data_IF_628578937284
#
_entry.id   IF_628578937284
#
_cell.length_a   1.000
_cell.length_b   1.000
_cell.length_c   1.000
_cell.angle_alpha   90.00
_cell.angle_beta   90.00
_cell.angle_gamma   90.00
#
_symmetry.space_group_name_H-M   'P 1'
#
loop_
_entity.id
_entity.type
_entity.pdbx_description
1 polymer ?
#
# COMPACT_ATOMS: atom_id res chain seq x y z
N UNK A 1 -5.95 13.85 17.52
CA UNK A 1 -4.77 14.89 17.52
C UNK A 1 -3.69 16.07 16.47
N UNK A 2 -3.81 17.10 17.22
CA UNK A 2 -3.22 18.12 16.11
C UNK A 2 -1.87 17.55 15.94
N UNK A 3 -1.53 18.25 14.71
CA UNK A 3 -0.40 17.73 14.33
C UNK A 3 0.52 18.85 14.62
N UNK A 4 1.79 18.24 14.63
CA UNK A 4 2.99 19.12 15.02
C UNK A 4 3.45 20.46 13.69
N UNK A 5 2.92 21.80 14.05
CA UNK A 5 3.80 22.59 13.04
C UNK A 5 5.09 22.47 12.87
N UNK A 6 6.17 22.04 13.23
CA UNK A 6 7.73 21.44 13.20
C UNK A 6 7.53 20.81 12.36
N UNK A 7 8.79 21.41 11.48
CA UNK A 7 9.31 20.32 9.76
C UNK A 7 10.08 18.95 10.60
N UNK A 8 9.51 18.23 10.71
CA UNK A 8 10.28 17.16 10.77
C UNK A 8 11.89 16.26 10.59
N UNK A 9 13.06 16.45 11.51
CA UNK A 9 14.33 15.97 11.39
C UNK A 9 14.18 14.75 10.57
N UNK A 10 15.30 14.55 9.80
CA UNK A 10 15.54 13.18 9.10
C UNK A 10 16.91 12.72 9.74
N UNK A 11 17.02 11.60 9.91
CA UNK A 11 18.44 10.96 9.90
C UNK A 11 17.91 9.45 9.34
N UNK A 12 19.74 9.58 8.32
CA UNK A 12 19.29 8.65 7.68
C UNK A 12 21.05 7.88 7.86
N UNK A 13 20.65 6.72 8.22
CA UNK A 13 21.87 5.74 7.64
C UNK A 13 21.91 4.90 6.59
N UNK A 14 22.98 4.50 6.52
CA UNK A 14 23.29 3.46 5.14
C UNK A 14 24.50 2.51 5.63
N UNK A 15 24.20 1.44 5.58
CA UNK A 15 25.17 -0.08 6.17
C UNK A 15 25.76 -0.74 4.86
N UNK A 16 27.02 -0.42 4.37
CA UNK A 16 27.74 -0.93 3.74
C UNK A 16 28.65 -1.91 4.33
N UNK A 17 29.02 -3.59 3.86
CA UNK A 17 29.53 -4.08 4.69
C UNK A 17 29.23 -4.07 6.46
N UNK A 18 30.62 -4.24 7.15
CA UNK A 18 30.42 -3.74 8.62
C UNK A 18 30.42 -1.66 8.81
N UNK A 19 30.25 -1.06 8.07
CA UNK A 19 30.96 0.17 8.48
C UNK A 19 29.15 0.95 7.77
N UNK A 20 28.67 1.25 9.24
CA UNK A 20 27.53 2.53 8.90
C UNK A 20 28.00 3.53 8.80
N UNK A 21 27.22 4.36 7.57
CA UNK A 21 27.73 5.68 7.28
C UNK A 21 26.39 6.78 8.12
N UNK A 22 26.19 7.54 8.30
CA UNK A 22 25.78 8.31 8.96
C UNK A 22 25.53 9.87 7.43
N UNK A 23 24.68 9.76 6.99
CA UNK A 23 24.32 10.37 5.28
C UNK A 23 23.48 11.47 5.57
N UNK A 24 22.89 11.80 6.97
CA UNK A 24 22.07 12.68 6.86
C UNK A 24 22.54 14.59 5.91
N UNK A 25 23.69 14.77 6.57
CA UNK A 25 24.34 15.41 6.24
C UNK A 25 24.28 16.16 4.46
N UNK A 26 24.22 14.88 3.96
CA UNK A 26 24.68 14.80 2.53
C UNK A 26 23.19 15.01 1.60
N UNK A 27 21.95 14.63 2.83
CA UNK A 27 20.65 14.25 2.44
C UNK A 27 20.14 15.74 1.75
N UNK A 28 19.93 16.09 0.49
CA UNK A 28 18.91 17.40 -0.13
C UNK A 28 17.48 17.14 -0.28
N UNK A 29 17.01 16.31 -0.01
CA UNK A 29 15.49 16.06 0.15
C UNK A 29 15.23 13.82 0.24
N UNK A 30 14.53 13.44 0.66
CA UNK A 30 13.82 12.74 1.00
C UNK A 30 12.48 12.61 0.69
N UNK A 31 11.76 11.76 -0.65
CA UNK A 31 10.29 11.42 -0.60
C UNK A 31 9.95 9.76 -0.51
N UNK A 32 9.10 10.03 0.10
CA UNK A 32 8.09 8.41 0.81
C UNK A 32 7.40 8.26 -0.04
N UNK A 33 6.73 7.35 -0.17
CA UNK A 33 5.63 6.71 -1.16
C UNK A 33 4.97 5.24 -0.57
N UNK A 34 4.16 5.45 -0.02
CA UNK A 34 2.82 4.08 0.25
C UNK A 34 1.68 4.01 -0.57
N UNK A 35 1.31 2.84 -0.50
CA UNK A 35 0.09 2.32 -1.21
C UNK A 35 0.25 2.54 -2.80
N UNK A 36 -1.04 2.74 -3.67
CA UNK A 36 -1.32 2.87 -4.75
C UNK A 36 -0.77 1.60 -5.64
N UNK A 37 -1.57 0.78 -5.10
CA UNK A 37 -1.00 -0.88 -5.39
C UNK A 37 -0.35 -1.25 -4.93
N UNK A 38 1.00 -1.26 -4.30
CA UNK A 38 1.73 -1.37 -3.46
C UNK A 38 2.11 -1.56 -2.37
N UNK A 39 2.75 -2.87 -2.12
CA UNK A 39 2.60 -2.90 -0.39
C UNK A 39 4.04 -2.84 0.18
N UNK A 40 4.93 -2.78 -0.83
CA UNK A 40 6.52 -1.96 -0.21
C UNK A 40 6.35 -0.65 -0.17
N UNK A 41 6.94 0.13 0.81
CA UNK A 41 7.59 1.11 1.43
C UNK A 41 8.35 1.66 0.31
N UNK A 42 8.21 2.47 -0.14
CA UNK A 42 9.12 3.54 -1.16
C UNK A 42 9.98 4.40 -0.82
N UNK A 43 11.11 4.47 -0.52
CA UNK A 43 11.81 6.08 0.08
C UNK A 43 13.08 6.30 -1.47
N UNK A 44 12.71 7.50 -1.89
CA UNK A 44 13.94 8.33 -2.77
C UNK A 44 14.70 9.12 -2.22
N UNK A 45 15.91 8.69 -2.22
CA UNK A 45 16.95 9.45 -1.23
C UNK A 45 17.87 10.77 -2.36
N UNK A 46 17.55 11.93 -2.41
CA UNK A 46 18.24 12.92 -3.05
C UNK A 46 19.47 13.29 -2.12
N UNK A 47 20.84 12.83 -2.70
CA UNK A 47 22.00 12.94 -2.00
C UNK A 47 23.03 14.08 -2.66
N UNK A 48 24.01 14.64 -2.21
CA UNK A 48 25.11 15.38 -2.71
C UNK A 48 26.49 14.46 -2.85
N UNK A 49 26.90 14.25 -3.32
CA UNK A 49 27.91 13.42 -3.76
C UNK A 49 28.91 13.58 -3.10
N UNK A 50 29.37 13.81 -1.80
CA UNK A 50 30.32 13.93 -1.12
C UNK A 50 31.65 12.85 -1.08
N UNK A 51 32.32 13.61 -0.39
CA UNK A 51 34.05 12.61 -0.18
C UNK A 51 33.83 11.83 1.61
N UNK A 52 33.63 10.95 1.32
CA UNK A 52 34.04 10.62 2.78
C UNK A 52 34.93 9.55 2.93
N UNK A 53 36.11 10.24 3.43
CA UNK A 53 37.85 9.84 3.49
C UNK A 53 38.33 9.42 2.38
N UNK A 54 38.98 9.03 2.21
CA UNK A 54 39.35 8.49 0.81
C UNK A 54 38.16 8.43 -0.50
N UNK A 55 37.09 7.83 -0.45
CA UNK A 55 36.43 7.66 -1.52
C UNK A 55 35.15 8.92 -1.68
N UNK A 56 34.57 8.74 -2.83
CA UNK A 56 33.21 9.16 -3.04
C UNK A 56 32.39 8.22 -2.10
N UNK A 57 31.16 9.11 -2.50
CA UNK A 57 29.65 8.38 -1.71
C UNK A 57 28.98 7.56 -2.12
N UNK A 58 28.60 7.82 -3.52
CA UNK A 58 28.59 7.23 -4.99
C UNK A 58 29.11 5.70 -4.92
N UNK A 59 30.35 5.49 -4.65
CA UNK A 59 31.43 4.71 -4.69
C UNK A 59 30.80 3.36 -3.42
N UNK A 60 30.78 4.10 -2.42
CA UNK A 60 30.90 2.90 -1.13
C UNK A 60 29.26 2.49 -1.17
N UNK A 61 28.67 2.92 -1.22
CA UNK A 61 26.82 2.70 -1.25
C UNK A 61 26.46 1.88 -2.36
N UNK A 62 26.03 0.47 -2.43
CA UNK A 62 25.80 -0.56 -3.61
C UNK A 62 24.51 -1.00 -3.15
N UNK A 63 24.15 -1.93 -4.37
CA UNK A 63 22.84 -2.54 -4.79
C UNK A 63 22.83 -3.30 -3.28
N UNK A 64 21.69 -3.42 -2.31
CA UNK A 64 21.35 -4.41 -1.48
C UNK A 64 21.62 -3.88 0.06
N UNK A 65 22.82 -2.85 -0.06
CA UNK A 65 22.98 -2.13 1.08
C UNK A 65 21.82 -1.65 2.44
N UNK A 66 21.82 -1.84 3.69
CA UNK A 66 20.41 -1.64 4.25
C UNK A 66 20.74 -0.15 4.52
N UNK A 67 19.15 0.71 4.79
CA UNK A 67 18.68 1.70 4.57
C UNK A 67 17.92 1.53 5.99
N UNK A 68 18.54 2.73 6.94
CA UNK A 68 17.47 3.12 7.83
C UNK A 68 16.98 4.51 7.81
N UNK A 69 15.88 4.97 7.84
CA UNK A 69 15.48 6.51 8.31
C UNK A 69 14.77 6.57 9.52
N UNK A 70 15.24 7.81 10.10
CA UNK A 70 14.31 8.03 11.45
C UNK A 70 13.98 9.72 11.35
N UNK A 71 13.05 9.99 11.65
CA UNK A 71 11.96 10.82 12.26
C UNK A 71 12.02 11.47 13.47
N UNK A 72 12.13 12.98 13.87
CA UNK A 72 12.22 13.68 14.75
C UNK A 72 11.00 14.61 14.51
N UNK A 73 9.96 14.83 14.90
CA UNK A 73 8.92 15.98 14.96
C UNK A 73 9.02 16.77 16.16
N UNK A 74 10.00 16.55 17.19
CA UNK A 74 10.34 17.44 18.24
C UNK A 74 9.15 16.88 19.38
N UNK A 75 8.29 15.96 19.26
CA UNK A 75 7.33 14.88 19.82
C UNK A 75 7.57 13.94 20.21
N UNK A 76 8.00 12.90 18.90
CA UNK A 76 8.61 11.94 18.92
C UNK A 76 10.22 11.79 17.87
N UNK A 77 10.76 10.18 18.54
CA UNK A 77 11.83 10.12 17.63
C UNK A 77 11.48 8.51 17.25
N UNK A 78 11.52 8.19 16.16
CA UNK A 78 11.69 7.06 15.73
C UNK A 78 11.44 6.57 14.26
N UNK A 79 12.02 5.47 14.45
CA UNK A 79 12.41 4.97 12.85
C UNK A 79 11.22 4.60 11.99
N UNK A 80 11.39 5.28 10.66
CA UNK A 80 9.69 5.35 10.01
C UNK A 80 10.20 4.72 8.76
N UNK A 81 11.63 4.18 8.45
CA UNK A 81 11.66 3.32 7.22
C UNK A 81 12.81 2.58 7.58
N UNK A 82 12.51 1.49 7.41
CA UNK A 82 13.92 0.02 6.69
C UNK A 82 14.09 -0.44 5.74
N UNK A 83 15.34 -0.43 5.00
CA UNK A 83 14.97 -0.94 3.95
C UNK A 83 15.90 -1.35 2.62
N UNK A 84 16.44 -1.40 1.36
CA UNK A 84 17.54 -2.02 0.94
C UNK A 84 17.66 -0.97 0.09
N UNK A 85 19.11 -0.40 -0.62
CA UNK A 85 19.16 0.42 -1.49
C UNK A 85 19.10 -0.74 -2.50
N UNK A 86 17.62 0.13 -3.55
CA UNK A 86 17.38 -0.51 -4.79
C UNK A 86 17.68 -0.24 -6.20
N UNK A 87 18.07 1.23 -6.53
CA UNK A 87 18.29 1.52 -7.74
C UNK A 87 19.00 2.87 -7.22
N UNK A 88 19.72 3.09 -8.26
CA UNK A 88 20.80 4.37 -8.46
C UNK A 88 20.89 5.20 -9.23
N UNK A 89 20.38 6.42 -9.98
CA UNK A 89 20.50 7.49 -10.55
C UNK A 89 21.54 8.47 -10.52
N UNK A 90 22.25 8.22 -11.10
CA UNK A 90 23.36 9.43 -11.04
C UNK A 90 23.71 10.76 -12.20
N UNK A 91 23.41 11.77 -11.99
CA UNK A 91 23.31 12.86 -13.04
C UNK A 91 24.76 13.70 -13.10
N UNK A 92 25.22 14.16 -13.79
CA UNK A 92 26.26 14.76 -13.92
C UNK A 92 26.67 16.16 -14.95
N UNK A 93 26.18 17.06 -14.63
CA UNK A 93 26.26 18.64 -15.43
C UNK A 93 27.90 19.31 -15.03
N UNK A 94 27.26 20.31 -15.66
CA UNK A 94 29.27 21.11 -15.27
C UNK A 94 28.62 22.22 -13.52
N UNK A 95 27.45 21.90 -13.39
CA UNK A 95 27.08 22.54 -12.00
C UNK A 95 26.75 21.54 -10.86
N UNK A 96 26.17 20.46 -11.62
CA UNK A 96 25.12 19.97 -10.57
C UNK A 96 25.50 18.50 -10.57
N UNK A 97 25.88 17.71 -9.61
CA UNK A 97 25.85 16.39 -8.83
C UNK A 97 25.06 15.67 -8.91
N UNK A 98 23.96 15.42 -8.88
CA UNK A 98 22.47 14.60 -8.07
C UNK A 98 22.43 13.25 -8.40
N UNK A 99 22.94 13.05 -7.25
CA UNK A 99 22.97 11.12 -6.87
C UNK A 99 21.72 10.88 -5.86
N UNK A 100 20.77 10.03 -6.73
CA UNK A 100 19.47 9.80 -5.87
C UNK A 100 19.28 8.01 -6.30
N UNK A 101 19.09 7.78 -4.95
CA UNK A 101 18.68 6.37 -4.27
C UNK A 101 17.40 6.17 -4.32
N UNK A 102 16.52 5.04 -4.89
CA UNK A 102 15.27 4.46 -4.82
C UNK A 102 15.75 3.10 -3.68
N UNK A 103 14.88 3.50 -2.62
CA UNK A 103 14.99 2.26 -1.41
C UNK A 103 13.82 1.87 -1.00
N UNK A 104 13.76 0.48 -0.88
CA UNK A 104 12.23 -0.72 -0.77
C UNK A 104 12.38 -1.03 0.75
N UNK A 105 11.06 -1.05 1.09
CA UNK A 105 11.61 -1.95 2.66
C UNK A 105 11.22 -3.56 1.75
N UNK A 106 11.43 -4.49 3.27
CA UNK A 106 11.23 -5.92 2.82
C UNK A 106 10.65 -6.54 2.00
N UNK A 107 9.63 -5.94 1.70
CA UNK A 107 8.35 -6.14 0.97
C UNK A 107 8.23 -6.30 -0.64
N UNK A 108 9.20 -5.40 -0.94
CA UNK A 108 9.60 -5.74 -2.46
C UNK A 108 10.02 -7.02 -2.83
N UNK A 109 10.48 -7.82 -2.18
CA UNK A 109 10.94 -9.07 -2.52
C UNK A 109 9.87 -9.86 -2.61
N UNK A 110 8.24 -9.59 -1.72
CA UNK A 110 7.07 -9.87 -2.53
C UNK A 110 6.76 -9.35 -3.84
N UNK A 111 6.88 -8.60 -3.88
CA UNK A 111 6.12 -7.56 -5.16
C UNK A 111 7.10 -8.23 -6.64
N UNK A 112 8.25 -7.99 -6.30
CA UNK A 112 9.11 -8.55 -7.21
C UNK A 112 9.03 -10.17 -7.46
N UNK A 113 8.41 -11.14 -6.54
CA UNK A 113 8.69 -12.42 -6.97
C UNK A 113 7.63 -13.20 -6.63
N UNK A 114 7.79 -14.31 -7.72
CA UNK A 114 6.67 -15.25 -8.05
C UNK A 114 6.16 -16.02 -6.84
N UNK A 115 5.50 -17.17 -6.60
CA UNK A 115 5.32 -18.10 -5.55
C UNK A 115 4.09 -19.38 -6.32
N UNK A 116 4.18 -20.03 -6.32
CA UNK A 116 3.05 -21.46 -6.43
C UNK A 116 3.52 -21.87 -5.36
N UNK A 117 2.03 -22.35 -4.58
CA UNK A 117 1.96 -22.71 -3.02
C UNK A 117 0.23 -23.33 -3.15
N UNK A 118 0.32 -24.53 -2.75
CA UNK A 118 -0.66 -25.54 -2.39
C UNK A 118 -0.71 -25.81 -0.61
N UNK A 119 -1.84 -25.47 -0.18
CA UNK A 119 -2.88 -25.69 1.00
C UNK A 119 -4.21 -26.66 0.82
N UNK A 120 -4.09 -27.50 1.58
CA UNK A 120 -5.25 -28.45 1.72
C UNK A 120 -6.44 -27.27 2.33
N UNK A 121 -7.57 -28.05 2.34
CA UNK A 121 -8.46 -27.72 3.16
C UNK A 121 -8.74 -27.75 4.46
N UNK A 122 -9.02 -26.69 5.32
CA UNK A 122 -9.02 -26.64 7.06
C UNK A 122 -7.59 -25.93 7.96
N UNK A 123 -7.12 -25.37 6.65
CA UNK A 123 -5.96 -24.08 7.15
C UNK A 123 -6.30 -23.38 7.34
N UNK A 124 -5.86 -22.13 8.88
CA UNK A 124 -5.95 -20.41 8.82
C UNK A 124 -5.43 -19.52 8.30
N UNK A 125 -5.87 -18.38 8.00
CA UNK A 125 -5.20 -17.36 7.18
C UNK A 125 -4.06 -17.53 8.33
N UNK A 126 -4.05 -17.28 9.53
CA UNK A 126 -2.67 -16.87 9.94
C UNK A 126 -1.39 -17.95 9.88
N UNK A 127 -1.65 -19.38 9.61
CA UNK A 127 -0.80 -20.61 9.54
C UNK A 127 -0.34 -20.56 7.77
N UNK A 128 -1.25 -19.88 6.82
CA UNK A 128 -0.94 -19.60 5.69
C UNK A 128 0.05 -18.67 5.45
N UNK A 129 -0.38 -16.86 6.09
CA UNK A 129 0.69 -16.46 6.38
C UNK A 129 2.72 -16.89 7.01
N UNK A 130 2.32 -17.51 8.11
CA UNK A 130 3.37 -18.09 8.40
C UNK A 130 4.06 -18.77 7.64
N UNK A 131 3.81 -19.70 7.02
CA UNK A 131 4.30 -20.70 5.86
C UNK A 131 5.03 -20.05 5.01
N UNK A 132 4.05 -19.36 4.30
CA UNK A 132 4.90 -17.96 3.46
C UNK A 132 6.20 -17.38 3.63
N UNK A 133 5.68 -16.72 5.07
CA UNK A 133 6.61 -15.49 5.30
C UNK A 133 8.09 -16.05 5.98
N UNK A 134 7.82 -17.24 7.14
CA UNK A 134 8.58 -18.34 6.97
C UNK A 134 9.93 -18.82 5.50
N UNK A 135 9.43 -19.07 4.14
CA UNK A 135 10.14 -19.50 3.42
C UNK A 135 10.98 -18.61 3.13
N UNK A 136 10.17 -17.12 3.38
CA UNK A 136 11.34 -15.83 2.19
C UNK A 136 11.64 -15.34 3.20
N UNK A 137 12.23 -15.91 4.50
CA UNK A 137 12.77 -15.36 6.04
C UNK A 137 12.34 -13.85 6.05
N UNK A 138 10.97 -13.77 5.95
CA UNK A 138 10.26 -12.26 7.04
C UNK A 138 9.64 -12.78 8.10
N UNK A 139 9.79 -11.70 8.99
CA UNK A 139 8.86 -11.72 10.43
C UNK A 139 7.72 -11.56 10.11
N UNK A 140 6.54 -11.98 10.80
CA UNK A 140 5.04 -11.87 10.80
C UNK A 140 4.54 -11.37 12.03
N UNK A 141 4.14 -10.48 12.17
CA UNK A 141 2.91 -9.86 12.92
C UNK A 141 1.31 -10.46 12.24
N UNK A 142 0.90 -10.91 12.63
CA UNK A 142 -0.53 -11.41 12.25
C UNK A 142 -1.21 -12.02 13.73
N UNK A 143 -1.53 -11.11 14.69
CA UNK A 143 -2.43 -10.76 15.49
C UNK A 143 -4.37 -11.01 15.96
N UNK A 144 -4.90 -10.96 14.37
CA UNK A 144 -5.95 -10.57 14.58
C UNK A 144 -6.76 -11.98 13.96
N UNK A 145 -8.14 -11.59 13.41
CA UNK A 145 -8.94 -12.60 13.24
C UNK A 145 -8.74 -13.47 12.03
N UNK A 146 -8.52 -14.89 11.74
CA UNK A 146 -8.28 -15.62 11.31
C UNK A 146 -9.37 -16.09 10.48
N UNK A 147 -9.85 -16.87 9.48
CA UNK A 147 -10.79 -17.79 8.97
C UNK A 147 -10.12 -19.13 9.05
N UNK A 148 -10.98 -20.15 8.23
CA UNK A 148 -10.34 -21.26 7.91
C UNK A 148 -11.01 -21.44 6.45
N UNK A 149 -9.75 -21.74 5.53
CA UNK A 149 -9.74 -21.63 4.13
C UNK A 149 -10.55 -22.94 3.63
N UNK A 150 -10.80 -23.13 2.54
CA UNK A 150 -11.29 -24.17 1.76
C UNK A 150 -9.78 -24.32 0.79
N UNK A 151 -9.43 -25.51 0.16
CA UNK A 151 -7.96 -26.20 -0.26
C UNK A 151 -7.52 -24.30 -1.74
N UNK A 152 -6.47 -24.13 -0.89
CA UNK A 152 -6.30 -22.55 -2.05
C UNK A 152 -5.29 -23.32 -2.75
N UNK A 153 -4.94 -22.96 -4.43
CA UNK A 153 -3.80 -23.30 -4.71
C UNK A 153 -3.85 -21.94 -5.49
N UNK A 154 -2.34 -21.29 -5.08
CA UNK A 154 -1.97 -20.00 -4.93
C UNK A 154 -0.72 -20.08 -6.34
N UNK A 155 -0.73 -18.89 -7.16
CA UNK A 155 0.27 -19.15 -8.29
C UNK A 155 0.18 -17.29 -8.76
N UNK A 156 1.17 -16.78 -8.52
CA UNK A 156 1.72 -15.47 -9.38
C UNK A 156 2.36 -14.68 -8.17
N UNK A 157 2.39 -13.45 -8.24
CA UNK A 157 3.03 -12.54 -7.00
C UNK A 157 2.78 -12.53 -5.62
N UNK A 158 3.64 -12.82 -5.29
CA UNK A 158 3.70 -13.01 -3.87
C UNK A 158 2.31 -12.13 -2.78
N UNK A 159 2.82 -10.58 -3.40
CA UNK A 159 2.37 -10.03 -2.89
C UNK A 159 0.59 -9.55 -3.04
N UNK A 160 0.52 -10.04 -4.31
CA UNK A 160 -1.52 -9.98 -4.96
C UNK A 160 -1.50 -11.35 -4.16
N UNK A 161 -0.93 -12.60 -4.17
CA UNK A 161 -1.43 -13.64 -3.48
C UNK A 161 -1.76 -13.36 -1.82
N UNK A 162 -0.96 -12.81 -0.87
CA UNK A 162 -1.36 -12.47 0.31
C UNK A 162 -2.65 -11.54 0.26
N UNK A 163 -2.71 -10.44 -0.72
CA UNK A 163 -3.62 -9.37 -0.48
C UNK A 163 -5.31 -9.68 -1.08
N UNK A 164 -5.05 -10.30 -2.96
CA UNK A 164 -5.94 -10.10 -3.64
C UNK A 164 -6.64 -11.75 -3.13
N UNK A 165 -5.64 -12.79 -2.95
CA UNK A 165 -6.21 -14.31 -3.42
C UNK A 165 -6.21 -14.25 -1.82
N UNK A 166 -5.68 -14.14 -0.42
CA UNK A 166 -6.13 -14.50 0.75
C UNK A 166 -6.70 -13.32 1.56
N UNK A 167 -6.29 -12.03 1.72
CA UNK A 167 -7.23 -10.92 2.53
C UNK A 167 -8.50 -10.80 2.06
N UNK A 168 -8.49 -10.63 0.71
CA UNK A 168 -9.79 -10.47 0.00
C UNK A 168 -10.73 -11.72 0.30
N UNK A 169 -10.39 -12.47 0.40
CA UNK A 169 -11.18 -13.64 1.06
C UNK A 169 -11.84 -13.83 2.58
N UNK A 170 -10.62 -13.28 3.94
CA UNK A 170 -11.46 -12.72 4.92
C UNK A 170 -11.93 -12.05 4.59
N UNK A 171 -11.96 -10.84 3.67
CA UNK A 171 -12.81 -9.51 3.81
C UNK A 171 -14.07 -10.05 3.69
N UNK A 172 -14.19 -10.90 2.98
CA UNK A 172 -15.59 -11.54 2.21
C UNK A 172 -16.69 -12.66 3.41
N UNK A 173 -15.54 -13.10 4.49
CA UNK A 173 -15.66 -13.65 5.36
C UNK A 173 -16.71 -12.91 6.39
N UNK A 174 -15.67 -12.11 6.54
CA UNK A 174 -15.96 -11.12 7.62
C UNK A 174 -16.14 -10.00 7.45
N UNK A 175 -16.22 -9.30 6.72
CA UNK A 175 -16.62 -8.07 6.23
C UNK A 175 -15.43 -6.96 6.88
N UNK A 176 -14.17 -7.47 7.21
CA UNK A 176 -12.98 -6.90 7.74
C UNK A 176 -11.68 -6.87 6.72
N UNK A 177 -11.71 -5.56 6.51
CA UNK A 177 -10.66 -5.25 5.60
C UNK A 177 -9.22 -5.34 6.11
N UNK A 178 -7.83 -5.87 5.82
CA UNK A 178 -6.56 -5.62 6.18
C UNK A 178 -5.83 -5.31 5.47
N UNK A 179 -5.01 -4.49 6.11
CA UNK A 179 -3.72 -3.95 5.04
C UNK A 179 -2.52 -4.54 5.96
N UNK A 180 -1.38 -4.91 4.64
CA UNK A 180 -0.09 -5.41 4.84
C UNK A 180 1.06 -4.36 4.86
N UNK A 181 1.71 -4.29 5.77
CA UNK A 181 2.50 -3.20 5.69
C UNK A 181 3.75 -3.66 6.71
N UNK A 182 5.56 -3.27 6.45
CA UNK A 182 6.42 -3.20 6.92
C UNK A 182 6.74 -2.24 7.88
N UNK A 183 7.51 -2.81 9.25
CA UNK A 183 7.80 -2.06 10.36
C UNK A 183 8.76 -2.81 10.64
N UNK A 184 9.85 -2.24 10.94
CA UNK A 184 11.33 -3.02 11.19
C UNK A 184 11.75 -3.97 10.58
N UNK A 185 11.54 -4.28 9.37
CA UNK A 185 11.78 -5.64 8.69
C UNK A 185 10.54 -6.96 9.20
N UNK A 186 9.69 -6.65 9.70
CA UNK A 186 8.36 -7.15 10.42
C UNK A 186 7.44 -7.07 9.54
N UNK A 187 6.72 -7.98 8.88
CA UNK A 187 5.71 -7.56 8.20
C UNK A 187 4.41 -7.73 8.77
N UNK A 188 3.27 -7.20 9.12
CA UNK A 188 2.54 -6.52 9.77
C UNK A 188 0.78 -6.96 8.72
N UNK A 189 0.24 -7.71 9.51
CA UNK A 189 -1.04 -7.81 8.97
C UNK A 189 -2.38 -6.93 10.14
N UNK A 190 -2.76 -6.25 9.58
CA UNK A 190 -3.79 -5.16 10.45
C UNK A 190 -4.58 -4.85 10.22
N UNK A 191 -6.03 -4.73 11.09
CA UNK A 191 -7.38 -4.09 10.46
C UNK A 191 -6.83 -2.75 9.91
N UNK A 192 -8.12 -2.50 8.98
CA UNK A 192 -7.86 -0.86 8.40
C UNK A 192 -8.68 -0.30 9.82
N UNK A 193 -8.07 0.92 9.83
CA UNK A 193 -8.75 2.04 10.54
C UNK A 193 -8.46 1.83 12.10
N UNK A 194 -7.56 0.82 12.77
CA UNK A 194 -7.54 0.35 13.58
C UNK A 194 -6.17 1.19 14.44
N UNK A 195 -5.37 2.30 13.81
CA UNK A 195 -4.76 3.01 14.06
C UNK A 195 -5.55 3.76 16.11
N UNK A 196 -4.70 3.85 17.06
CA UNK A 196 -4.66 4.39 18.43
C UNK A 196 -4.71 5.67 18.31
N UNK A 197 -4.10 6.40 17.43
CA UNK A 197 -4.16 8.04 17.09
C UNK A 197 -4.63 8.23 15.69
N UNK A 198 -5.92 8.81 15.82
CA UNK A 198 -6.16 9.55 14.57
C UNK A 198 -6.19 10.89 14.54
N UNK A 199 -5.77 11.43 13.45
CA UNK A 199 -5.21 12.77 13.37
C UNK A 199 -6.51 13.56 12.79
N UNK A 200 -6.68 14.62 12.88
CA UNK A 200 -7.60 15.37 12.49
C UNK A 200 -7.02 16.74 11.35
N UNK A 201 -7.43 16.63 10.44
CA UNK A 201 -7.62 17.67 9.46
C UNK A 201 -8.43 18.63 9.56
N UNK A 202 -7.84 19.86 9.56
CA UNK A 202 -9.32 20.86 9.61
C UNK A 202 -8.77 22.17 8.68
N UNK A 203 -9.51 22.66 7.75
CA UNK A 203 -9.15 23.77 6.95
C UNK A 203 -8.88 24.48 7.61
N UNK A 204 -7.95 25.72 7.11
CA UNK A 204 -7.39 27.45 7.64
C UNK A 204 -6.91 26.76 8.83
N UNK A 205 -6.48 25.64 9.51
CA UNK A 205 -5.23 24.79 10.60
C UNK A 205 -4.13 23.93 10.37
N UNK A 206 -4.20 22.92 9.50
CA UNK A 206 -3.29 21.86 9.22
C UNK A 206 -3.46 21.24 7.83
N UNK A 207 -4.83 21.96 7.04
CA UNK A 207 -5.01 21.84 5.89
C UNK A 207 -4.08 22.72 4.48
N UNK A 208 -3.48 22.24 3.68
CA UNK A 208 -3.07 22.96 2.81
C UNK A 208 -3.65 22.99 1.35
N UNK A 209 -4.59 22.01 0.96
CA UNK A 209 -5.63 22.11 0.03
C UNK A 209 -5.97 20.72 0.77
N UNK A 210 -7.70 20.73 0.33
CA UNK A 210 -8.47 19.41 -0.25
C UNK A 210 -8.77 19.22 -1.37
N UNK A 211 -9.30 18.17 -1.78
CA UNK A 211 -9.90 17.78 -3.26
C UNK A 211 -10.90 16.77 -3.40
N UNK A 212 -12.20 16.50 -3.29
CA UNK A 212 -12.92 15.73 -3.55
C UNK A 212 -13.65 15.20 -4.78
N UNK A 213 -13.94 14.35 -5.26
CA UNK A 213 -14.58 14.44 -6.53
C UNK A 213 -14.90 12.70 -6.39
N UNK A 214 -15.23 12.37 -7.98
CA UNK A 214 -16.05 10.69 -7.96
C UNK A 214 -15.62 10.15 -9.30
N UNK A 215 -15.45 8.57 -9.18
CA UNK A 215 -14.87 8.81 -11.06
C UNK A 215 -15.92 7.20 -10.93
N UNK A 216 -15.92 7.07 -12.06
CA UNK A 216 -17.21 5.53 -12.66
C UNK A 216 -15.67 4.40 -13.26
N UNK A 217 -14.34 4.89 -12.83
CA UNK A 217 -13.39 3.95 -13.01
C UNK A 217 -13.41 2.41 -12.31
N UNK A 218 -13.66 1.70 -12.97
CA UNK A 218 -13.53 0.26 -12.34
C UNK A 218 -15.01 -0.31 -11.93
N UNK A 219 -16.24 0.66 -12.53
CA UNK A 219 -17.76 0.32 -12.14
C UNK A 219 -18.16 -0.73 -12.75
N UNK A 220 -19.04 -1.51 -12.30
CA UNK A 220 -19.74 -2.73 -12.90
C UNK A 220 -21.26 -2.74 -12.17
N UNK A 221 -21.99 -2.46 -13.69
CA UNK A 221 -23.69 -2.12 -13.51
C UNK A 221 -24.40 -3.80 -14.11
N UNK A 222 -23.64 -4.20 -14.86
CA UNK A 222 -23.92 -5.48 -15.29
C UNK A 222 -22.92 -6.73 -15.33
N UNK A 223 -23.26 -8.24 -14.76
CA UNK A 223 -22.28 -9.40 -14.89
C UNK A 223 -23.29 -10.31 -15.50
N UNK A 224 -22.39 -10.86 -16.83
CA UNK A 224 -22.78 -12.06 -16.53
C UNK A 224 -22.06 -13.49 -16.45
N UNK A 225 -23.00 -14.32 -16.13
CA UNK A 225 -22.67 -15.18 -15.70
C UNK A 225 -22.36 -16.33 -16.97
N UNK A 226 -20.98 -17.47 -17.45
CA UNK A 226 -21.01 -18.12 -18.63
C UNK A 226 -20.72 -19.68 -17.60
N UNK A 227 -21.38 -20.19 -17.93
CA UNK A 227 -21.75 -22.25 -17.81
C UNK A 227 -20.23 -22.61 -18.84
N UNK A 228 -20.19 -23.45 -18.57
CA UNK A 228 -18.89 -24.37 -19.16
C UNK A 228 -19.12 -24.33 -20.88
N UNK A 229 -17.99 -24.54 -21.65
CA UNK A 229 -17.98 -24.65 -22.75
C UNK A 229 -18.39 -26.23 -23.69
N UNK A 230 -19.54 -25.64 -24.31
CA UNK A 230 -20.04 -27.07 -25.06
C UNK A 230 -18.73 -27.74 -25.89
N UNK A 231 -18.94 -28.76 -26.87
CA UNK A 231 -17.82 -29.55 -27.43
C UNK A 231 -17.44 -29.06 -28.46
N UNK A 232 -17.90 -27.27 -28.82
CA UNK A 232 -17.44 -26.68 -29.98
C UNK A 232 -17.10 -25.45 -29.20
N UNK A 233 -16.92 -25.10 -28.31
CA UNK A 233 -16.26 -23.75 -27.44
C UNK A 233 -17.05 -22.89 -27.09
N UNK A 234 -18.07 -23.23 -26.67
CA UNK A 234 -19.14 -21.96 -26.63
C UNK A 234 -19.38 -22.03 -25.60
N UNK A 235 -19.35 -20.79 -24.55
CA UNK A 235 -19.86 -20.75 -23.39
C UNK A 235 -21.28 -20.19 -22.82
N UNK A 236 -22.07 -21.46 -22.71
CA UNK A 236 -23.53 -20.43 -22.72
C UNK A 236 -23.60 -19.53 -21.48
N UNK A 237 -24.40 -18.36 -21.23
CA UNK A 237 -24.93 -17.46 -20.71
C UNK A 237 -25.64 -18.35 -19.96
N UNK A 238 -25.58 -18.35 -18.28
CA UNK A 238 -26.46 -19.30 -17.78
C UNK A 238 -27.24 -18.14 -16.83
N UNK A 239 -26.72 -17.10 -16.60
CA UNK A 239 -27.36 -15.97 -15.25
C UNK A 239 -26.84 -14.45 -16.19
N UNK A 240 -27.92 -13.44 -15.58
CA UNK A 240 -27.37 -12.09 -15.92
C UNK A 240 -27.80 -11.13 -15.20
N UNK A 241 -26.92 -10.51 -14.21
CA UNK A 241 -27.06 -9.94 -12.80
C UNK A 241 -26.94 -8.36 -13.07
N UNK A 242 -28.05 -7.52 -12.87
CA UNK A 242 -27.66 -5.93 -13.30
C UNK A 242 -28.42 -5.19 -12.56
N UNK A 243 -27.52 -4.06 -12.03
CA UNK A 243 -27.54 -3.18 -11.32
C UNK A 243 -28.15 -1.55 -12.20
N UNK A 244 -27.81 -0.90 -11.70
CA UNK A 244 -28.40 0.59 -11.89
C UNK A 244 -27.98 0.65 -13.36
N UNK A 245 -28.59 -0.01 -14.40
CA UNK A 245 -27.69 0.23 -15.89
C UNK A 245 -28.49 1.28 -16.51
N UNK A 246 -29.88 1.71 -16.02
CA UNK A 246 -30.68 2.83 -16.54
C UNK A 246 -29.98 4.53 -16.10
N UNK A 247 -29.31 4.28 -15.29
CA UNK A 247 -28.84 5.40 -14.53
C UNK A 247 -27.02 5.77 -15.24
N UNK A 248 -26.38 4.62 -14.90
CA UNK A 248 -24.77 4.41 -15.17
C UNK A 248 -24.57 4.20 -16.68
N UNK A 249 -25.43 3.78 -17.80
CA UNK A 249 -25.52 2.97 -18.77
C UNK A 249 -24.95 1.48 -18.18
N UNK A 250 -24.39 0.77 -19.42
CA UNK A 250 -23.54 -0.96 -19.33
C UNK A 250 -22.45 -0.81 -18.92
N UNK A 251 -21.47 -0.95 -17.82
CA UNK A 251 -20.76 -1.17 -17.26
C UNK A 251 -20.47 -2.94 -17.27
N UNK A 252 -19.93 -3.74 -18.26
CA UNK A 252 -20.54 -5.26 -18.10
C UNK A 252 -18.79 -6.02 -18.06
N UNK A 253 -19.12 -7.07 -16.70
CA UNK A 253 -17.92 -7.82 -16.46
C UNK A 253 -18.65 -9.20 -16.83
N UNK A 254 -17.98 -9.78 -16.96
CA UNK A 254 -18.30 -11.39 -17.11
C UNK A 254 -16.81 -12.19 -16.19
N UNK A 255 -18.05 -13.50 -15.18
CA UNK A 255 -17.35 -14.37 -14.59
C UNK A 255 -17.44 -15.69 -15.17
N UNK A 256 -16.70 -16.77 -15.20
CA UNK A 256 -17.27 -18.18 -15.34
C UNK A 256 -17.80 -18.64 -14.31
N UNK A 257 -18.20 -19.37 -14.51
CA UNK A 257 -19.19 -20.53 -13.36
C UNK A 257 -17.65 -21.68 -12.68
N UNK A 258 -17.12 -21.71 -13.74
CA UNK A 258 -15.98 -22.98 -13.63
C UNK A 258 -16.82 -24.24 -12.82
N UNK A 259 -16.41 -24.52 -11.64
CA UNK A 259 -16.48 -26.00 -10.85
C UNK A 259 -18.06 -25.46 -9.75
N UNK A 260 -18.12 -24.18 -9.22
CA UNK A 260 -19.08 -23.74 -8.45
C UNK A 260 -20.41 -23.65 -9.02
N UNK A 261 -21.32 -23.61 -8.52
CA UNK A 261 -22.62 -23.97 -8.42
C UNK A 261 -23.29 -22.93 -8.94
N UNK A 262 -24.47 -22.74 -9.52
CA UNK A 262 -24.99 -21.12 -10.41
C UNK A 262 -25.20 -20.29 -8.69
N UNK A 263 -25.99 -21.08 -8.18
CA UNK A 263 -25.92 -19.98 -6.43
C UNK A 263 -24.94 -19.63 -6.32
N UNK A 264 -23.66 -20.04 -6.29
CA UNK A 264 -22.14 -19.46 -5.60
C UNK A 264 -22.14 -18.39 -6.65
N UNK A 265 -22.45 -18.72 -8.25
CA UNK A 265 -21.83 -17.41 -9.21
C UNK A 265 -22.58 -16.36 -8.98
N UNK A 266 -24.10 -16.49 -8.66
CA UNK A 266 -25.04 -15.60 -8.55
C UNK A 266 -24.94 -14.59 -7.08
N UNK A 267 -24.36 -15.43 -6.23
CA UNK A 267 -23.75 -14.15 -4.76
C UNK A 267 -22.72 -13.78 -5.24
N UNK A 268 -21.69 -14.11 -6.08
CA UNK A 268 -20.78 -13.15 -6.38
C UNK A 268 -21.24 -12.44 -7.10
N UNK A 269 -21.86 -12.20 -8.24
CA UNK A 269 -22.10 -11.60 -9.74
C UNK A 269 -22.79 -10.50 -8.46
N UNK A 270 -23.94 -10.70 -7.68
CA UNK A 270 -24.62 -9.55 -6.43
C UNK A 270 -23.43 -9.04 -5.72
N UNK A 271 -22.55 -9.59 -5.19
CA UNK A 271 -21.51 -8.97 -4.36
C UNK A 271 -20.40 -7.59 -5.24
N UNK A 272 -20.07 -8.36 -6.56
CA UNK A 272 -19.45 -7.33 -7.76
C UNK A 272 -20.06 -6.12 -7.95
N UNK A 273 -21.61 -6.38 -7.97
CA UNK A 273 -22.85 -5.03 -8.08
C UNK A 273 -22.64 -4.29 -6.65
N UNK A 274 -22.64 -5.04 -5.93
CA UNK A 274 -23.25 -4.28 -4.30
C UNK A 274 -21.97 -3.54 -4.03
N UNK A 275 -20.89 -3.77 -4.65
CA UNK A 275 -19.34 -3.30 -3.94
C UNK A 275 -18.81 -1.69 -5.80
N UNK A 276 -19.21 -2.83 -6.52
CA UNK A 276 -18.54 -1.86 -7.81
C UNK A 276 -19.86 -0.85 -8.37
N UNK A 277 -20.76 -1.25 -7.91
CA UNK A 277 -22.29 -0.77 -8.67
C UNK A 277 -22.81 0.83 -8.55
N UNK A 278 -22.04 1.11 -8.06
CA UNK A 278 -22.26 2.77 -7.61
C UNK A 278 -20.49 3.72 -7.87
N UNK A 279 -20.05 4.74 -8.14
CA UNK A 279 -19.35 5.61 -8.36
C UNK A 279 -18.26 5.69 -7.30
N UNK A 280 -17.07 5.77 -7.35
CA UNK A 280 -15.95 5.43 -6.10
C UNK A 280 -15.70 7.34 -5.38
N UNK A 281 -15.97 7.28 -4.42
CA UNK A 281 -15.71 8.90 -4.23
C UNK A 281 -14.23 8.50 -3.98
N UNK A 282 -13.65 10.15 -4.68
CA UNK A 282 -12.31 10.44 -4.30
C UNK A 282 -11.85 11.26 -3.12
N UNK A 283 -10.82 11.33 -2.57
CA UNK A 283 -10.66 12.34 -1.47
C UNK A 283 -9.18 12.36 -1.76
N UNK A 284 -8.21 13.73 -1.82
CA UNK A 284 -7.23 13.67 -1.31
C UNK A 284 -6.89 15.53 -0.31
N UNK A 285 -5.62 15.24 0.54
CA UNK A 285 -5.56 16.27 1.23
C UNK A 285 -4.09 16.21 1.10
N UNK A 286 -3.63 17.72 1.00
CA UNK A 286 -2.38 17.70 0.98
C UNK A 286 -1.97 18.80 2.28
N UNK A 287 -1.21 18.04 3.36
CA UNK A 287 -0.44 18.95 4.47
C UNK A 287 0.30 18.60 4.72
N UNK A 288 1.10 19.33 5.96
CA UNK A 288 2.41 19.41 6.64
C UNK A 288 2.65 17.47 6.96
N UNK A 289 3.64 17.40 6.56
CA UNK A 289 3.85 16.23 7.05
C UNK A 289 4.11 15.57 8.30
N UNK A 290 2.93 14.26 8.90
CA UNK A 290 3.28 13.47 9.53
C UNK A 290 3.57 12.40 9.59
N UNK A 291 5.19 12.23 10.07
CA UNK A 291 5.51 10.83 9.68
C UNK A 291 4.78 9.79 10.31
N UNK A 292 4.18 9.44 11.12
CA UNK A 292 3.21 8.35 11.92
C UNK A 292 2.27 8.04 11.26
N UNK A 293 1.88 8.55 10.14
CA UNK A 293 0.43 8.28 9.37
C UNK A 293 0.76 7.11 8.49
N UNK A 294 -0.09 6.27 8.54
CA UNK A 294 0.54 5.11 7.36
C UNK A 294 -0.74 4.63 6.70
N UNK A 295 -0.61 4.15 5.47
CA UNK A 295 -2.00 3.46 4.85
C UNK A 295 -2.57 2.89 5.58
N UNK A 296 -3.79 2.46 5.36
CA UNK A 296 -5.04 1.95 6.27
C UNK A 296 -5.28 2.47 7.41
N UNK A 297 -4.46 3.62 7.76
CA UNK A 297 -4.89 4.48 9.35
C UNK A 297 -6.26 5.19 8.69
N UNK A 298 -7.28 5.26 9.89
CA UNK A 298 -8.11 6.18 9.86
C UNK A 298 -7.59 7.28 10.05
N UNK A 299 -8.71 8.34 9.93
CA UNK A 299 -8.05 10.00 9.64
C UNK A 299 -9.54 10.40 9.69
N UNK A 300 -9.80 12.01 10.61
CA UNK A 300 -11.12 12.44 10.49
C UNK A 300 -10.36 13.97 9.52
N UNK A 301 -11.79 14.16 8.68
CA UNK A 301 -11.38 15.11 7.72
C UNK A 301 -12.81 16.06 7.53
N UNK A 302 -12.36 17.81 7.74
CA UNK A 302 -13.01 18.65 7.81
C UNK A 302 -12.63 19.69 7.03
N UNK A 303 -12.53 19.99 5.37
CA UNK A 303 -11.75 20.45 4.69
C UNK A 303 -12.81 20.75 3.28
N UNK A 304 -13.04 21.49 2.93
CA UNK A 304 -13.66 22.18 1.97
C UNK A 304 -15.21 21.67 1.91
N UNK A 305 -15.41 21.03 0.87
CA UNK A 305 -16.69 20.17 1.22
C UNK A 305 -16.78 18.52 1.54
N UNK A 306 -15.53 18.11 2.05
CA UNK A 306 -15.47 17.03 3.15
C UNK A 306 -15.49 17.24 4.05
N UNK A 307 -16.84 17.08 5.24
CA UNK A 307 -17.30 17.76 6.47
C UNK A 307 -17.68 16.64 7.58
N UNK A 308 -16.41 16.58 8.10
CA UNK A 308 -16.56 15.66 9.41
C UNK A 308 -16.40 14.48 9.17
N UNK A 309 -15.60 14.17 8.14
CA UNK A 309 -15.58 12.68 7.35
C UNK A 309 -14.68 11.58 8.28
N UNK A 310 -15.29 10.47 8.48
CA UNK A 310 -14.13 9.22 9.10
C UNK A 310 -13.49 8.76 7.73
N UNK A 311 -12.18 8.84 7.25
CA UNK A 311 -11.65 8.12 6.07
C UNK A 311 -10.28 7.64 6.42
N UNK A 312 -10.07 6.62 4.83
CA UNK A 312 -9.10 5.55 5.55
C UNK A 312 -8.05 6.56 3.97
N UNK A 313 -6.94 6.28 4.95
CA UNK A 313 -5.74 6.48 4.27
C UNK A 313 -4.90 5.40 3.16
N UNK A 314 -5.32 5.71 1.77
CA UNK A 314 -5.23 4.05 0.76
C UNK A 314 -3.89 4.52 0.27
N UNK A 315 -3.17 5.62 0.10
CA UNK A 315 -2.00 6.17 -0.88
C UNK A 315 -1.58 7.61 0.42
N UNK A 316 -0.11 7.47 0.26
CA UNK A 316 0.07 8.52 0.74
C UNK A 316 2.00 8.84 -0.04
N UNK A 317 2.06 10.29 -0.27
CA UNK A 317 3.27 10.67 -1.18
C UNK A 317 3.63 11.40 -0.35
N UNK A 318 4.99 11.59 0.22
CA UNK A 318 6.11 12.52 1.22
C UNK A 318 7.27 13.13 0.50
N UNK A 319 6.81 14.31 0.64
CA UNK A 319 8.21 15.26 0.25
C UNK A 319 8.82 16.25 1.27
N UNK A 320 10.32 15.98 1.95
CA UNK A 320 10.70 16.56 2.30
C UNK A 320 12.14 17.10 2.24
N UNK A 321 12.63 18.34 2.45
CA UNK A 321 13.57 19.04 1.85
C UNK A 321 14.11 19.46 3.73
N UNK A 322 15.34 20.57 3.53
CA UNK A 322 16.06 21.03 4.71
C UNK A 322 14.92 22.32 5.03
N UNK A 323 14.17 22.92 4.15
CA UNK A 323 13.03 23.97 4.69
C UNK A 323 11.52 23.48 4.39
N UNK A 324 11.29 22.56 3.97
CA UNK A 324 9.58 22.08 4.18
C UNK A 324 10.10 20.30 4.33
N UNK A 325 8.57 20.13 4.47
CA UNK A 325 8.06 18.70 4.86
C UNK A 325 6.47 18.56 4.52
N UNK A 326 6.10 18.05 3.69
CA UNK A 326 4.57 17.97 3.46
C UNK A 326 4.43 16.64 2.94
N UNK A 327 2.86 16.01 2.73
CA UNK A 327 2.57 15.02 2.57
C UNK A 327 1.14 15.12 1.70
N UNK A 328 0.86 14.30 0.89
CA UNK A 328 -0.39 14.22 0.21
C UNK A 328 -1.02 12.94 0.00
N UNK A 329 -1.80 12.56 0.80
CA UNK A 329 -2.66 12.00 1.28
C UNK A 329 -4.34 11.30 0.38
N UNK A 330 -4.06 9.70 -0.33
CA UNK A 330 -5.21 9.92 -1.04
C UNK A 330 -6.07 9.01 -0.07
N UNK A 331 -7.44 9.54 -0.11
CA UNK A 331 -8.43 8.95 0.96
C UNK A 331 -9.95 7.82 0.55
N UNK A 332 -10.18 6.85 1.34
CA UNK A 332 -11.24 6.15 0.93
C UNK A 332 -12.58 6.27 2.06
N UNK A 333 -13.83 5.95 1.46
CA UNK A 333 -14.88 5.97 2.61
C UNK A 333 -14.39 4.43 3.78
N UNK A 334 -14.65 4.43 4.74
CA UNK A 334 -14.67 3.92 5.93
C UNK A 334 -15.04 2.21 5.33
#
# INVERSE_FOLDING_TARGET
>A
MKASQQIPRHTVFIVSGDTKYNVSSAIGGIDRAEGDGQIAQKVTLQLMNVQVENSWLSGLLQPGNRVYVYADDGTQNDEIFRGFLWERSYKSSLTDRDLQYRCYDNLIYFQESDESAFFSSGKKTKAIFETLCKKWGIKLDYSYESITHSKLVLRGKLADIFTADILDLVKDKTGKKYVVRSEKDTMHVKPVGANKTVYHFIAGENVVYSGSGWTMDGMITKVIILGKADSKGREPIEATISGDTAKYGTLQKIIDRNSSSLSEAKKEANKLIKEHGKPKNLYEIKAPDIPWIRVGDKVIVDAGDIVGESLIVTAINRTSSATSSDMVLTLEDE
#
